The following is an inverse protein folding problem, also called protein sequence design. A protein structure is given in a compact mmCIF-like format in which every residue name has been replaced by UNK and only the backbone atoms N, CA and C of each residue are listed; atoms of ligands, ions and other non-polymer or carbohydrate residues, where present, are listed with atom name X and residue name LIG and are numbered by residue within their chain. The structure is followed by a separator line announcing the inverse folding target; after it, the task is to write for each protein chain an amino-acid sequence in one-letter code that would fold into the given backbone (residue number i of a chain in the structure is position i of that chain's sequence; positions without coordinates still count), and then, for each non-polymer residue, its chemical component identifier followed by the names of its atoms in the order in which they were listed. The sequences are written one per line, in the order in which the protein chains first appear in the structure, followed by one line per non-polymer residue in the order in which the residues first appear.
data_IF_840315347529
#
_entry.id   IF_840315347529
#
_cell.length_a   1.000
_cell.length_b   1.000
_cell.length_c   1.000
_cell.angle_alpha   90.00
_cell.angle_beta   90.00
_cell.angle_gamma   90.00
#
_symmetry.space_group_name_H-M   'P 1'
#
loop_
_entity.id
_entity.type
_entity.pdbx_description
1 polymer ?
#
# COMPACT_ATOMS: atom_id res chain seq x y z
N UNK A 1 18.19 -16.20 -51.76
CA UNK A 1 18.66 -15.60 -50.76
C UNK A 1 17.88 -16.12 -49.24
N UNK A 2 18.96 -16.70 -48.18
CA UNK A 2 17.99 -17.12 -47.70
C UNK A 2 18.27 -15.99 -46.16
N UNK A 3 16.44 -15.78 -45.80
CA UNK A 3 17.06 -14.53 -44.46
C UNK A 3 17.35 -14.97 -43.23
N UNK A 4 18.23 -14.53 -42.79
CA UNK A 4 18.57 -14.92 -41.55
C UNK A 4 17.76 -14.18 -40.73
N UNK A 5 16.65 -14.53 -40.08
CA UNK A 5 16.31 -13.95 -39.23
C UNK A 5 16.64 -14.60 -37.62
N UNK A 6 17.42 -13.37 -37.38
CA UNK A 6 18.13 -13.33 -35.92
C UNK A 6 16.84 -13.43 -34.86
N UNK A 7 16.56 -14.34 -34.33
CA UNK A 7 15.46 -14.26 -33.07
C UNK A 7 16.39 -13.46 -32.20
N UNK A 8 15.50 -12.59 -31.26
CA UNK A 8 16.07 -11.81 -30.24
C UNK A 8 16.21 -12.22 -29.24
N UNK A 9 17.42 -13.16 -28.44
CA UNK A 9 17.10 -13.74 -27.09
C UNK A 9 15.83 -12.91 -26.47
N UNK A 10 14.68 -13.81 -26.01
CA UNK A 10 13.57 -12.97 -24.97
C UNK A 10 14.64 -13.77 -23.71
N UNK A 11 14.30 -12.36 -22.87
CA UNK A 11 15.29 -12.33 -21.58
C UNK A 11 13.87 -12.54 -21.01
N UNK A 12 14.10 -13.90 -20.58
CA UNK A 12 13.10 -14.46 -19.22
C UNK A 12 13.56 -13.51 -17.61
N UNK A 13 12.44 -13.24 -17.12
CA UNK A 13 13.03 -13.17 -15.98
C UNK A 13 12.01 -14.03 -14.94
N UNK A 14 12.79 -14.78 -13.74
CA UNK A 14 12.16 -15.82 -12.72
C UNK A 14 12.09 -15.01 -11.52
N UNK A 15 11.00 -15.12 -11.01
CA UNK A 15 11.14 -14.42 -9.70
C UNK A 15 9.65 -15.54 -8.97
N UNK A 16 9.48 -15.25 -8.04
CA UNK A 16 8.98 -15.80 -7.00
C UNK A 16 7.24 -15.86 -6.66
N UNK A 17 6.73 -16.49 -6.16
CA UNK A 17 5.78 -15.21 -5.85
C UNK A 17 5.62 -14.23 -4.60
N UNK A 18 6.21 -14.71 -3.80
CA UNK A 18 6.85 -13.62 -2.64
C UNK A 18 6.91 -12.41 -3.21
N UNK A 19 7.92 -12.43 -3.94
CA UNK A 19 8.97 -11.23 -4.35
C UNK A 19 7.61 -10.64 -5.91
N UNK A 20 6.95 -11.46 -6.32
CA UNK A 20 6.16 -10.80 -7.17
C UNK A 20 5.01 -10.61 -6.32
N UNK A 21 4.29 -10.43 -5.48
CA UNK A 21 3.14 -10.00 -4.30
C UNK A 21 3.86 -9.03 -3.97
N UNK A 22 5.09 -8.83 -3.40
CA UNK A 22 6.00 -7.73 -3.18
C UNK A 22 5.84 -6.63 -3.77
N UNK A 23 6.74 -6.76 -5.21
CA UNK A 23 6.50 -6.13 -6.29
C UNK A 23 5.04 -5.37 -6.49
N UNK A 24 4.55 -5.92 -6.78
CA UNK A 24 2.56 -5.67 -7.04
C UNK A 24 2.27 -4.61 -5.85
N UNK A 25 2.62 -5.06 -4.78
CA UNK A 25 2.38 -4.40 -3.43
C UNK A 25 3.10 -2.91 -3.76
N UNK A 26 4.13 -2.87 -3.78
CA UNK A 26 4.56 -1.83 -3.84
C UNK A 26 4.14 -0.57 -4.88
N UNK A 27 4.13 -1.20 -6.34
CA UNK A 27 3.71 0.00 -7.16
C UNK A 27 2.57 0.42 -6.78
N UNK A 28 1.13 -1.01 -6.17
CA UNK A 28 -0.25 -0.31 -6.00
C UNK A 28 0.02 0.51 -4.88
N UNK A 29 0.79 0.46 -3.85
CA UNK A 29 1.26 1.52 -2.83
C UNK A 29 1.45 3.23 -3.69
N UNK A 30 2.32 3.01 -4.43
CA UNK A 30 2.90 3.78 -4.94
C UNK A 30 1.40 4.87 -5.83
N UNK A 31 1.22 4.16 -6.91
CA UNK A 31 -0.29 4.20 -7.67
C UNK A 31 -1.16 5.31 -6.88
N UNK A 32 -1.26 4.12 -5.58
CA UNK A 32 -2.52 4.57 -4.86
C UNK A 32 -2.20 6.16 -4.00
N UNK A 33 -0.99 6.63 -3.62
CA UNK A 33 -0.49 7.69 -2.80
C UNK A 33 -0.57 8.50 -3.96
N UNK A 34 0.16 8.55 -5.42
CA UNK A 34 -0.30 9.98 -6.15
C UNK A 34 -1.41 9.50 -6.34
N UNK A 35 -2.79 8.71 -6.43
CA UNK A 35 -4.06 9.12 -6.57
C UNK A 35 -4.41 9.85 -5.65
N UNK A 36 -4.19 9.75 -4.38
CA UNK A 36 -4.40 10.69 -3.15
C UNK A 36 -3.98 11.72 -3.09
N UNK A 37 -2.75 12.04 -3.69
CA UNK A 37 -2.35 13.42 -3.54
C UNK A 37 -2.86 14.29 -4.55
N UNK A 38 -3.12 13.76 -5.82
CA UNK A 38 -3.60 14.81 -6.61
C UNK A 38 -5.42 14.81 -6.34
N UNK A 39 -5.97 13.93 -6.08
CA UNK A 39 -7.40 14.56 -5.56
C UNK A 39 -7.33 15.07 -4.15
N UNK A 40 -7.07 16.67 -4.33
CA UNK A 40 -7.17 16.86 -2.91
C UNK A 40 -8.57 17.25 -2.89
N UNK A 41 -9.30 15.93 -1.79
CA UNK A 41 -10.51 16.14 -1.04
C UNK A 41 -11.28 14.34 -0.98
N UNK A 42 -10.27 13.79 -1.39
CA UNK A 42 -11.39 11.99 -0.93
C UNK A 42 -11.09 11.83 0.56
N UNK A 43 -9.63 12.07 0.63
CA UNK A 43 -9.06 11.87 2.26
C UNK A 43 -9.15 13.19 3.06
N UNK A 44 -10.08 13.72 3.22
CA UNK A 44 -10.20 15.19 3.87
C UNK A 44 -11.29 14.69 5.10
N UNK A 45 -10.94 15.07 6.36
CA UNK A 45 -11.76 14.53 7.23
C UNK A 45 -12.10 15.55 8.01
N UNK A 46 -13.31 15.98 7.53
CA UNK A 46 -13.87 17.33 8.37
C UNK A 46 -13.84 17.44 9.75
N UNK A 47 -14.07 18.28 10.39
CA UNK A 47 -14.01 18.44 11.83
C UNK A 47 -15.07 18.28 12.52
N UNK A 48 -16.63 18.11 11.82
CA UNK A 48 -17.74 18.12 12.04
C UNK A 48 -17.87 16.43 11.74
N UNK A 49 -17.17 15.13 11.56
CA UNK A 49 -16.92 14.40 11.25
C UNK A 49 -17.01 13.50 12.61
N UNK A 50 -17.40 12.53 12.76
CA UNK A 50 -17.76 11.84 14.35
C UNK A 50 -16.31 11.19 14.20
N UNK A 51 -15.70 10.91 13.22
CA UNK A 51 -14.35 10.11 13.65
C UNK A 51 -12.81 11.36 13.51
N UNK A 52 -13.26 12.80 13.62
CA UNK A 52 -12.19 13.85 13.13
C UNK A 52 -11.47 13.89 14.67
N UNK A 53 -12.07 13.53 15.72
CA UNK A 53 -11.31 13.30 17.26
C UNK A 53 -10.78 11.96 17.73
N UNK A 54 -11.53 10.95 17.18
CA UNK A 54 -10.88 9.85 17.22
C UNK A 54 -9.41 9.48 16.26
N UNK A 55 -9.44 10.53 15.37
CA UNK A 55 -7.93 10.37 14.28
C UNK A 55 -6.89 10.97 14.93
N UNK A 56 -7.16 12.65 15.52
CA UNK A 56 -6.86 13.48 16.27
C UNK A 56 -6.03 12.50 17.50
N UNK A 57 -6.61 12.13 18.08
CA UNK A 57 -6.25 10.99 19.85
C UNK A 57 -5.29 10.07 19.40
N UNK A 58 -5.86 9.13 18.03
CA UNK A 58 -4.65 8.21 17.21
C UNK A 58 -3.29 8.50 16.77
N UNK A 59 -3.29 10.25 16.77
CA UNK A 59 -2.01 10.85 16.03
C UNK A 59 -1.12 11.39 17.17
N UNK A 60 -1.61 11.53 18.00
CA UNK A 60 -1.20 12.00 19.68
C UNK A 60 -0.74 10.81 19.93
N UNK A 61 -1.35 9.13 19.98
CA UNK A 61 -1.15 8.37 20.88
C UNK A 61 0.28 7.67 20.05
N UNK A 62 0.45 7.97 18.38
CA UNK A 62 1.05 7.92 17.72
C UNK A 62 2.59 8.49 17.99
N UNK A 63 2.40 10.09 18.15
CA UNK A 63 4.25 10.50 19.04
C UNK A 63 4.23 10.40 19.60
N UNK A 64 3.15 9.94 20.43
CA UNK A 64 3.95 9.60 22.19
C UNK A 64 4.31 7.91 22.55
N UNK A 65 4.48 7.46 21.03
CA UNK A 65 4.51 5.85 21.31
C UNK A 65 3.49 4.87 22.38
N UNK A 66 2.68 5.26 22.53
CA UNK A 66 1.26 4.94 23.20
C UNK A 66 0.54 4.40 22.64
N UNK A 67 1.10 3.93 20.66
CA UNK A 67 -0.18 3.36 19.92
C UNK A 67 0.17 2.14 20.25
N UNK A 68 -1.08 1.24 20.90
CA UNK A 68 -1.42 -0.02 21.30
C UNK A 68 -1.80 -0.48 19.55
N UNK A 69 -1.64 -1.89 19.14
CA UNK A 69 -1.96 -2.40 17.88
C UNK A 69 -2.30 -3.87 18.83
N UNK A 70 -3.16 -4.60 17.91
CA UNK A 70 -3.90 -5.98 19.03
C UNK A 70 -4.19 -6.59 17.30
N UNK A 71 -4.11 -7.82 17.47
CA UNK A 71 -4.14 -8.59 15.88
C UNK A 71 -5.83 -9.16 16.12
N UNK A 72 -6.13 -9.76 15.49
CA UNK A 72 -7.20 -10.09 15.00
C UNK A 72 -7.87 -10.83 16.05
N UNK A 73 -6.82 -12.25 16.35
CA UNK A 73 -6.75 -13.24 16.94
C UNK A 73 -7.27 -12.77 18.61
N UNK A 74 -6.04 -11.89 18.84
CA UNK A 74 -6.34 -11.24 20.44
C UNK A 74 -7.32 -10.41 20.84
N UNK A 75 -8.04 -10.28 20.32
CA UNK A 75 -9.24 -9.69 19.96
C UNK A 75 -10.68 -10.30 20.11
N UNK A 76 -10.29 -11.68 18.99
CA UNK A 76 -11.55 -12.38 18.81
C UNK A 76 -11.41 -13.86 19.58
N UNK A 77 -10.05 -14.17 20.31
CA UNK A 77 -10.05 -14.90 20.70
C UNK A 77 -10.40 -16.59 19.96
N UNK A 78 -10.58 -16.73 18.57
CA UNK A 78 -10.35 -17.60 17.30
C UNK A 78 -9.07 -18.49 17.90
#
# INVERSE_FOLDING_TARGET
MRDNVTATPETKVTLSVQQLESLIRKVVREELVEFAAQELGIFHLDKESPLYEDMEDILERKKSGKLNFHTHEKIWNE
#
